data_IF_274198697755
#
_entry.id   IF_274198697755
#
_cell.length_a   1.000
_cell.length_b   1.000
_cell.length_c   1.000
_cell.angle_alpha   90.00
_cell.angle_beta   90.00
_cell.angle_gamma   90.00
#
_symmetry.space_group_name_H-M   'P 1'
#
loop_
_entity.id
_entity.type
_entity.pdbx_description
1 polymer ?
#
# COMPACT_ATOMS: atom_id res chain seq x y z
N UNK A 1 16.41 -28.62 6.53
CA UNK A 1 16.89 -27.54 7.83
C UNK A 1 15.11 -27.01 8.42
N UNK A 2 14.85 -27.38 9.82
CA UNK A 2 13.49 -27.38 9.53
C UNK A 2 13.37 -25.61 10.11
N UNK A 3 12.89 -24.80 9.68
CA UNK A 3 12.59 -23.78 9.23
C UNK A 3 12.39 -22.47 10.44
N UNK A 4 12.91 -21.30 10.48
CA UNK A 4 13.08 -20.24 11.61
C UNK A 4 12.04 -19.70 11.47
N UNK A 5 11.12 -19.81 12.51
CA UNK A 5 9.58 -18.98 12.45
C UNK A 5 9.47 -17.64 12.31
N UNK A 6 10.68 -16.73 12.10
CA UNK A 6 11.05 -15.42 11.88
C UNK A 6 11.25 -14.80 10.31
N UNK A 7 11.54 -15.99 9.31
CA UNK A 7 12.32 -15.32 8.46
C UNK A 7 11.42 -14.73 7.44
N UNK A 8 11.35 -13.09 7.30
CA UNK A 8 10.72 -12.18 6.25
C UNK A 8 10.47 -12.73 5.19
N UNK A 9 9.80 -12.96 4.71
CA UNK A 9 9.18 -12.95 3.06
C UNK A 9 9.12 -12.03 2.41
N UNK A 10 9.72 -10.97 1.97
CA UNK A 10 9.89 -9.54 0.99
C UNK A 10 8.68 -9.55 0.31
N UNK A 11 8.44 -10.40 -0.70
CA UNK A 11 7.79 -10.78 -1.94
C UNK A 11 5.95 -10.47 -1.07
N UNK A 12 6.15 -11.51 -0.02
CA UNK A 12 5.10 -11.29 0.51
C UNK A 12 4.35 -10.17 1.47
N UNK A 13 5.41 -9.80 2.46
CA UNK A 13 5.10 -8.35 2.95
C UNK A 13 4.75 -7.07 1.78
N UNK A 14 5.70 -7.16 0.27
CA UNK A 14 5.05 -6.27 -0.41
C UNK A 14 3.49 -6.30 -1.33
N UNK A 15 3.32 -7.70 -1.36
CA UNK A 15 2.10 -8.01 -1.70
C UNK A 15 0.60 -7.31 -0.74
N UNK A 16 1.21 -8.07 0.52
CA UNK A 16 0.09 -7.33 1.84
C UNK A 16 -0.06 -5.71 1.39
N UNK A 17 0.56 -5.17 1.39
CA UNK A 17 0.85 -3.26 1.92
C UNK A 17 0.24 -3.12 0.12
N UNK A 18 0.44 -3.90 -1.20
CA UNK A 18 0.14 -3.48 -1.69
C UNK A 18 -1.62 -4.15 -2.14
N UNK A 19 -1.91 -4.81 -1.28
CA UNK A 19 -3.81 -5.23 -0.90
C UNK A 19 -3.57 -4.42 -0.57
N UNK A 20 -3.52 -3.85 0.65
CA UNK A 20 -4.10 -3.22 1.70
C UNK A 20 -4.40 -1.61 0.93
N UNK A 21 -3.02 -1.09 -0.05
CA UNK A 21 -3.46 0.17 -0.53
C UNK A 21 -4.82 0.04 -1.11
N UNK A 22 -4.72 -1.04 -2.49
CA UNK A 22 -5.94 -0.78 -3.35
C UNK A 22 -7.03 -1.12 -2.23
N UNK A 23 -7.35 -1.82 -1.57
CA UNK A 23 -8.80 -2.53 -0.28
C UNK A 23 -9.35 -0.88 0.18
N UNK A 24 -8.23 0.31 0.77
CA UNK A 24 -8.75 1.24 0.66
C UNK A 24 -8.74 2.30 -0.20
N UNK A 25 -7.91 2.33 -0.93
CA UNK A 25 -8.44 2.97 -2.58
C UNK A 25 -10.14 2.67 -2.86
N UNK A 26 -10.32 1.50 -3.30
CA UNK A 26 -11.59 0.86 -3.72
C UNK A 26 -12.78 1.14 -2.51
N UNK A 27 -11.92 1.23 -1.23
CA UNK A 27 -13.38 1.39 0.02
C UNK A 27 -13.69 2.66 -0.09
N UNK A 28 -12.61 3.85 -0.38
CA UNK A 28 -12.80 5.48 -0.64
C UNK A 28 -13.89 5.86 -1.93
N UNK A 29 -14.44 4.53 -2.68
CA UNK A 29 -14.98 4.27 -3.52
C UNK A 29 -14.33 5.21 -5.60
N UNK A 30 -13.00 4.64 -5.40
CA UNK A 30 -11.99 4.82 -6.36
C UNK A 30 -11.87 3.76 -7.13
N UNK A 31 -12.80 3.40 -8.33
CA UNK A 31 -12.90 2.15 -9.08
C UNK A 31 -11.11 2.31 -9.80
N UNK A 32 -10.83 3.64 -10.12
CA UNK A 32 -9.39 3.74 -11.01
C UNK A 32 -8.43 4.47 -10.08
N UNK A 33 -7.19 3.75 -9.95
CA UNK A 33 -5.99 4.21 -9.87
C UNK A 33 -5.58 4.99 -10.17
N UNK A 34 -5.47 5.57 -11.67
CA UNK A 34 -5.20 6.51 -12.40
C UNK A 34 -6.00 7.71 -11.66
N UNK A 35 -7.43 8.07 -11.63
CA UNK A 35 -7.92 8.87 -11.13
C UNK A 35 -7.75 9.33 -9.76
N UNK A 36 -7.58 8.37 -8.58
CA UNK A 36 -6.98 8.15 -7.35
C UNK A 36 -5.93 9.24 -7.22
N UNK A 37 -4.62 8.82 -7.62
CA UNK A 37 -3.41 9.09 -7.95
C UNK A 37 -3.42 10.84 -8.33
N UNK A 38 -3.80 10.99 -9.63
CA UNK A 38 -4.55 12.44 -10.24
C UNK A 38 -4.69 12.86 -9.08
N UNK A 39 -6.03 12.99 -8.13
CA UNK A 39 -6.49 13.89 -7.11
C UNK A 39 -5.64 13.93 -6.01
N UNK A 40 -4.74 13.29 -5.83
CA UNK A 40 -4.43 12.96 -4.61
C UNK A 40 -2.60 13.60 -4.90
N UNK A 41 -2.40 14.16 -6.24
CA UNK A 41 -1.22 14.62 -6.57
C UNK A 41 -0.08 13.96 -6.50
N UNK A 42 -0.06 12.20 -6.28
CA UNK A 42 0.81 11.26 -6.73
C UNK A 42 0.97 10.50 -8.14
N UNK A 43 2.26 10.41 -8.52
CA UNK A 43 2.33 10.21 -9.85
C UNK A 43 1.52 8.68 -9.73
N UNK A 44 0.69 8.70 -11.68
CA UNK A 44 0.09 7.77 -11.56
C UNK A 44 0.63 6.36 -12.16
N UNK A 45 1.69 6.76 -12.12
CA UNK A 45 2.78 4.95 -13.02
C UNK A 45 3.12 4.26 -11.65
N UNK A 46 3.54 5.34 -10.43
CA UNK A 46 4.70 5.00 -9.44
C UNK A 46 3.23 4.17 -8.94
N UNK A 47 2.07 5.08 -8.45
CA UNK A 47 0.67 4.75 -7.71
C UNK A 47 0.20 2.97 -7.79
N UNK A 48 0.48 2.93 -9.28
CA UNK A 48 -0.15 1.72 -10.17
C UNK A 48 1.38 0.53 -10.29
N UNK A 49 1.90 0.46 -9.94
CA UNK A 49 3.29 0.28 -9.37
C UNK A 49 3.22 -0.30 -7.59
N UNK A 50 2.90 0.55 -7.09
CA UNK A 50 2.41 0.24 -5.19
C UNK A 50 1.42 -0.91 -5.33
N UNK A 51 0.10 -0.55 -5.88
CA UNK A 51 -0.54 -1.88 -6.20
C UNK A 51 -0.61 -3.04 -6.43
N UNK A 52 0.81 -3.09 -6.75
CA UNK A 52 1.66 -4.13 -7.87
C UNK A 52 2.59 -5.28 -6.67
N UNK A 53 2.65 -4.55 -5.96
CA UNK A 53 4.06 -5.08 -4.94
C UNK A 53 4.84 -4.44 -5.27
N UNK A 54 5.32 -3.06 -5.80
CA UNK A 54 6.67 -2.54 -5.96
C UNK A 54 7.25 -2.17 -4.51
N UNK A 55 8.13 -1.92 -4.58
CA UNK A 55 8.95 -1.16 -3.10
C UNK A 55 8.91 0.08 -3.42
N UNK A 56 8.90 1.28 -2.12
CA UNK A 56 8.58 2.46 -1.94
C UNK A 56 9.51 2.87 -0.74
N UNK A 57 9.40 4.25 -0.90
CA UNK A 57 10.42 4.61 0.11
C UNK A 57 9.17 4.83 1.29
N UNK A 58 9.41 5.20 2.40
CA UNK A 58 8.82 5.79 3.68
C UNK A 58 8.08 6.72 3.34
N UNK A 59 8.50 7.83 3.35
CA UNK A 59 7.85 9.01 2.87
C UNK A 59 6.88 8.92 1.83
N UNK A 60 7.03 7.93 0.73
CA UNK A 60 6.02 8.16 -0.28
C UNK A 60 5.02 7.23 0.26
N UNK A 61 5.46 6.44 1.07
CA UNK A 61 4.05 5.71 1.82
C UNK A 61 3.21 6.62 2.66
N UNK A 62 3.62 7.63 3.53
CA UNK A 62 3.83 8.56 4.43
C UNK A 62 2.31 9.62 3.41
N UNK A 63 2.47 9.62 2.10
CA UNK A 63 1.93 10.47 1.58
C UNK A 63 0.63 9.42 0.95
N UNK A 64 1.22 8.41 0.32
CA UNK A 64 -0.60 7.63 0.80
C UNK A 64 -1.34 7.83 1.35
N UNK A 65 -0.96 6.95 2.54
CA UNK A 65 -1.28 6.74 3.64
C UNK A 65 -1.86 8.34 4.35
N UNK A 66 -1.85 9.83 4.03
CA UNK A 66 -2.40 10.30 4.22
C UNK A 66 -3.43 10.85 2.76
N UNK A 67 -3.59 10.39 1.96
CA UNK A 67 -4.23 10.56 0.88
C UNK A 67 -5.61 9.40 0.99
N UNK A 68 -5.12 8.47 1.59
CA UNK A 68 -6.04 7.78 2.37
C UNK A 68 -6.86 8.53 3.73
N UNK A 69 -6.54 8.97 3.81
CA UNK A 69 -6.92 10.03 4.84
C UNK A 69 -7.04 9.11 6.26
N UNK A 70 -5.86 8.74 6.47
CA UNK A 70 -5.44 7.97 7.78
C UNK A 70 -4.55 7.87 8.80
N UNK A 71 -4.07 8.01 9.86
CA UNK A 71 -2.60 7.40 10.28
C UNK A 71 -1.74 6.86 9.89
N UNK A 72 -0.71 6.53 10.27
CA UNK A 72 0.41 4.95 9.95
C UNK A 72 -0.06 3.65 10.96
N UNK A 73 -0.74 4.44 12.29
CA UNK A 73 -1.05 3.37 13.28
C UNK A 73 -2.51 2.76 12.41
N UNK A 74 -3.41 3.72 12.31
CA UNK A 74 -4.70 2.94 11.22
C UNK A 74 -4.52 2.16 10.41
N UNK A 75 -3.25 2.32 9.69
CA UNK A 75 -3.10 1.92 8.22
C UNK A 75 -2.55 0.64 8.57
N UNK A 76 -1.67 0.39 9.28
CA UNK A 76 -1.17 -0.70 9.61
C UNK A 76 -2.02 -2.18 10.48
N UNK A 77 -2.72 -1.68 10.98
CA UNK A 77 -3.88 -2.33 12.43
C UNK A 77 -4.39 -3.28 11.56
N UNK A 78 -4.21 -3.41 10.10
CA UNK A 78 -5.22 -4.77 9.58
C UNK A 78 -4.26 -4.94 7.97
N UNK A 79 -4.81 -5.87 7.60
CA UNK A 79 -4.19 -6.54 6.27
C UNK A 79 -2.43 -7.07 6.12
N UNK A 80 -2.27 -7.33 7.64
CA UNK A 80 -0.47 -7.78 7.65
C UNK A 80 -0.49 -9.12 8.12
N UNK A 81 -1.82 -9.68 8.33
CA UNK A 81 -1.77 -11.01 9.52
C UNK A 81 -0.88 -12.10 8.13
#
# INVERSE_FOLDING_TARGET
>A
MPGDKNEINFDIELDKLAKRIKRLRVAKGYTSYEVFAFENSINRVQYGRYEKGNDLRYTTLLKVIKALDMTPAEFFSEGFD
#
